data_IF_770957214153
#
_entry.id   IF_770957214153
#
_cell.length_a   1.000
_cell.length_b   1.000
_cell.length_c   1.000
_cell.angle_alpha   90.00
_cell.angle_beta   90.00
_cell.angle_gamma   90.00
#
_symmetry.space_group_name_H-M   'P 1'
#
loop_
_entity.id
_entity.type
_entity.pdbx_description
1 polymer ?
#
# COMPACT_ATOMS: atom_id res chain seq x y z
N UNK A 1 -11.83 -7.66 10.90
CA UNK A 1 -11.59 -7.54 9.66
C UNK A 1 -11.97 -8.82 8.76
N UNK A 2 -11.67 -9.00 7.92
CA UNK A 2 -11.88 -10.28 7.05
C UNK A 2 -10.69 -11.22 7.20
N UNK A 3 -10.70 -12.52 7.71
CA UNK A 3 -9.36 -13.04 7.61
C UNK A 3 -8.55 -12.79 6.49
N UNK A 4 -9.17 -13.21 5.32
CA UNK A 4 -8.14 -13.19 4.02
C UNK A 4 -7.39 -11.55 4.09
N UNK A 5 -8.14 -10.54 4.25
CA UNK A 5 -7.90 -9.43 4.26
C UNK A 5 -6.51 -9.25 5.31
N UNK A 6 -6.46 -9.56 6.57
CA UNK A 6 -5.58 -9.53 7.40
C UNK A 6 -4.56 -10.60 6.99
N UNK A 7 -4.42 -11.67 6.57
CA UNK A 7 -3.37 -12.79 5.99
C UNK A 7 -2.72 -11.89 5.17
N UNK A 8 -3.07 -11.14 4.23
CA UNK A 8 -2.25 -10.13 3.13
C UNK A 8 -1.52 -9.10 3.24
N UNK A 9 -2.01 -8.77 4.95
CA UNK A 9 -1.50 -7.55 5.20
C UNK A 9 -0.42 -8.22 6.15
N UNK A 10 -0.62 -9.14 6.63
CA UNK A 10 0.53 -10.08 7.73
C UNK A 10 1.59 -10.61 6.69
N UNK A 11 1.11 -11.36 5.68
CA UNK A 11 2.29 -11.25 4.63
C UNK A 11 3.25 -10.45 3.86
N UNK A 12 2.56 -9.28 4.36
CA UNK A 12 3.73 -7.77 3.87
C UNK A 12 4.36 -7.86 5.56
N UNK A 13 3.68 -7.85 6.77
CA UNK A 13 4.46 -7.51 7.66
C UNK A 13 5.58 -8.08 7.96
N UNK A 14 5.54 -9.80 7.95
CA UNK A 14 6.31 -10.36 7.86
C UNK A 14 7.60 -10.09 7.05
N UNK A 15 7.62 -9.85 6.08
CA UNK A 15 8.66 -9.21 4.71
C UNK A 15 9.48 -7.86 5.42
N UNK A 16 8.69 -7.09 5.45
CA UNK A 16 8.71 -5.72 5.80
C UNK A 16 7.41 -5.26 6.76
N UNK A 17 8.02 -5.12 7.93
CA UNK A 17 8.08 -5.21 9.38
C UNK A 17 7.49 -3.27 9.02
N UNK A 18 6.69 -2.66 9.80
CA UNK A 18 6.00 -1.74 10.06
C UNK A 18 6.80 -0.97 11.39
N UNK A 19 7.53 -1.13 11.48
CA UNK A 19 8.76 -0.62 12.39
C UNK A 19 9.60 0.04 11.67
N UNK A 20 10.71 0.40 12.49
CA UNK A 20 11.98 0.91 12.31
C UNK A 20 12.77 0.32 13.17
N UNK A 21 14.21 -0.29 12.23
CA UNK A 21 15.31 -0.43 13.49
C UNK A 21 16.43 0.54 13.19
N UNK A 22 16.64 1.02 14.29
CA UNK A 22 17.82 2.25 14.22
C UNK A 22 17.36 3.27 13.17
N UNK A 23 16.13 3.25 12.61
CA UNK A 23 15.58 4.82 12.38
C UNK A 23 15.24 4.56 10.76
N UNK A 24 16.08 3.17 10.13
CA UNK A 24 15.83 2.33 9.08
C UNK A 24 14.59 1.18 8.82
N UNK A 25 13.87 1.17 7.36
CA UNK A 25 13.52 0.18 7.30
C UNK A 25 14.02 -1.33 6.98
N UNK A 26 13.53 -2.09 7.89
CA UNK A 26 13.81 -3.80 7.44
C UNK A 26 13.30 -4.70 6.38
N UNK A 27 13.89 -4.37 5.03
CA UNK A 27 13.10 -5.49 4.43
C UNK A 27 13.83 -6.75 3.99
N UNK A 28 12.72 -7.80 4.28
CA UNK A 28 13.73 -8.56 4.13
C UNK A 28 14.03 -9.58 2.81
N UNK A 29 15.37 -9.16 2.30
CA UNK A 29 15.46 -9.90 0.71
C UNK A 29 15.10 -11.01 0.55
N UNK A 30 15.40 -11.40 -1.00
CA UNK A 30 14.92 -12.52 -1.52
C UNK A 30 13.15 -13.18 -1.33
N UNK A 31 12.62 -12.70 -1.01
CA UNK A 31 11.31 -12.68 -0.97
C UNK A 31 9.83 -12.48 -2.03
N UNK A 32 8.61 -12.65 -1.99
CA UNK A 32 8.08 -11.95 -2.66
C UNK A 32 7.36 -11.06 -3.20
N UNK A 33 7.85 -10.09 -2.65
CA UNK A 33 7.94 -8.44 -2.80
C UNK A 33 8.93 -8.00 -3.46
N UNK A 34 9.97 -8.89 -3.72
CA UNK A 34 10.87 -8.64 -4.46
C UNK A 34 10.47 -8.25 -5.90
N UNK A 35 9.32 -9.72 -6.56
CA UNK A 35 8.64 -9.60 -7.84
C UNK A 35 7.67 -7.85 -7.90
N UNK A 36 7.84 -7.46 -7.14
CA UNK A 36 6.95 -5.78 -7.05
C UNK A 36 7.60 -5.21 -7.08
N UNK A 37 8.96 -4.57 -6.98
CA UNK A 37 10.00 -4.22 -6.77
C UNK A 37 9.51 -3.52 -8.43
N UNK A 38 10.13 -1.57 -8.36
CA UNK A 38 10.44 -1.39 -10.09
C UNK A 38 11.83 -1.62 -9.96
N UNK A 39 11.39 -2.26 -12.04
CA UNK A 39 12.72 -2.80 -12.47
C UNK A 39 13.22 -4.01 -11.83
N UNK A 40 12.56 -4.71 -10.45
CA UNK A 40 13.10 -5.51 -9.88
C UNK A 40 14.07 -5.36 -8.93
N UNK A 41 14.53 -3.95 -8.56
CA UNK A 41 15.29 -3.46 -7.49
C UNK A 41 14.59 -2.55 -6.55
N UNK A 42 14.87 -3.14 -4.90
CA UNK A 42 13.80 -1.99 -4.36
C UNK A 42 15.20 -1.44 -3.06
N UNK A 43 15.86 -0.70 -4.06
CA UNK A 43 17.41 -0.01 -3.44
C UNK A 43 16.98 1.05 -2.09
N UNK A 44 15.64 1.99 -2.84
CA UNK A 44 15.47 2.88 -1.71
C UNK A 44 13.92 2.40 -0.65
N UNK A 45 14.05 3.39 -0.25
CA UNK A 45 12.91 3.33 1.26
C UNK A 45 11.30 3.06 0.13
N UNK A 46 11.17 4.15 -0.52
CA UNK A 46 10.21 4.26 -1.72
C UNK A 46 9.98 2.87 -2.17
N UNK A 47 11.17 2.32 -2.43
CA UNK A 47 10.80 1.66 -3.91
C UNK A 47 10.16 0.28 -3.11
N UNK A 48 10.93 -0.05 -1.55
CA UNK A 48 10.67 -1.02 -0.71
C UNK A 48 8.64 -1.14 -0.24
N UNK A 49 8.42 0.40 -0.02
CA UNK A 49 6.77 0.82 0.39
C UNK A 49 6.45 1.01 -1.12
N UNK A 50 6.69 1.01 -1.90
CA UNK A 50 5.68 0.33 -2.96
C UNK A 50 5.69 -0.73 -3.80
N UNK A 51 6.74 -1.74 -3.28
CA UNK A 51 6.58 -2.94 -3.53
C UNK A 51 5.25 -3.45 -2.85
N UNK A 52 5.67 -3.03 -1.79
CA UNK A 52 4.38 -3.68 -0.71
C UNK A 52 3.00 -3.23 -1.31
N UNK A 53 3.07 -1.83 -1.25
CA UNK A 53 1.48 -1.53 -1.88
C UNK A 53 1.24 -1.91 -3.15
N UNK A 54 1.91 -1.89 -4.18
CA UNK A 54 1.59 -2.59 -5.71
C UNK A 54 1.40 -4.06 -5.20
N UNK A 55 1.93 -4.87 -4.20
CA UNK A 55 1.46 -6.22 -3.74
C UNK A 55 -0.04 -6.54 -3.40
N UNK A 56 -0.22 -5.42 -2.20
CA UNK A 56 -1.58 -5.72 -1.71
C UNK A 56 -2.63 -4.85 -2.60
N UNK A 57 -2.45 -4.14 -3.61
CA UNK A 57 -3.31 -4.08 -4.77
C UNK A 57 -3.62 -4.77 -5.54
N UNK A 58 -2.01 -6.07 -6.08
CA UNK A 58 -2.86 -6.79 -7.08
C UNK A 58 -3.11 -7.89 -6.21
N UNK A 59 -3.02 -8.50 -5.10
CA UNK A 59 -3.88 -9.33 -4.39
C UNK A 59 -5.55 -8.73 -4.09
N UNK A 60 -5.88 -7.46 -3.91
CA UNK A 60 -7.33 -7.19 -3.66
C UNK A 60 -7.93 -6.68 -5.24
N UNK A 61 -7.10 -6.67 -5.86
CA UNK A 61 -7.88 -5.61 -7.07
C UNK A 61 -7.46 -5.95 -8.68
N UNK A 62 -6.57 -6.92 -8.21
CA UNK A 62 -5.55 -6.90 -9.73
C UNK A 62 -6.23 -8.47 -10.47
N UNK A 63 -5.98 -8.27 -11.80
CA UNK A 63 -6.72 -9.94 -12.30
C UNK A 63 -6.07 -11.34 -11.90
N UNK A 64 -5.39 -11.04 -10.40
CA UNK A 64 -5.07 -12.42 -10.06
C UNK A 64 -5.25 -11.97 -8.77
N UNK A 65 -6.42 -11.18 -8.66
CA UNK A 65 -6.97 -10.90 -7.02
C UNK A 65 -8.03 -11.74 -7.30
N UNK A 66 -8.10 -12.95 -6.44
CA UNK A 66 -9.55 -14.59 -6.15
C UNK A 66 -10.42 -13.09 -6.22
N UNK A 67 -11.18 -13.76 -7.54
CA UNK A 67 -12.38 -13.01 -8.22
C UNK A 67 -13.71 -13.16 -7.70
N UNK A 68 -13.33 -13.59 -5.89
CA UNK A 68 -14.41 -13.62 -5.10
C UNK A 68 -14.57 -12.38 -4.16
N UNK A 69 -13.75 -11.49 -3.94
CA UNK A 69 -13.58 -10.49 -2.85
C UNK A 69 -14.58 -8.95 -3.34
N UNK A 70 -14.67 -8.94 -4.78
CA UNK A 70 -14.23 -7.61 -5.23
C UNK A 70 -15.81 -7.72 -5.73
N UNK A 71 -16.95 -7.33 -4.65
CA UNK A 71 -18.42 -7.03 -5.43
C UNK A 71 -18.90 -6.49 -4.24
N UNK A 72 -18.05 -5.35 -3.34
CA UNK A 72 -18.57 -4.27 -2.70
C UNK A 72 -17.74 -3.46 -1.71
N UNK A 73 -16.38 -3.86 -1.28
CA UNK A 73 -15.79 -3.19 -0.22
C UNK A 73 -14.59 -2.57 -0.85
N UNK A 74 -15.04 -1.50 -0.66
CA UNK A 74 -14.81 -0.22 -0.69
C UNK A 74 -13.96 0.46 0.19
N UNK A 75 -14.41 -0.79 1.22
CA UNK A 75 -12.87 -0.51 2.69
C UNK A 75 -12.04 -1.03 2.58
N UNK A 76 -11.35 -2.24 1.59
CA UNK A 76 -10.08 -2.57 1.57
C UNK A 76 -9.14 -1.49 1.14
N UNK A 77 -9.31 -1.13 -0.07
CA UNK A 77 -8.40 0.06 -0.58
C UNK A 77 -8.25 1.00 0.56
N UNK A 78 -9.20 1.25 1.48
CA UNK A 78 -8.73 2.45 2.29
C UNK A 78 -7.55 2.04 3.24
N UNK A 79 -7.80 0.49 3.54
CA UNK A 79 -6.91 -0.17 4.64
C UNK A 79 -5.54 -0.29 3.89
N UNK A 80 -5.44 -0.17 2.70
CA UNK A 80 -3.68 -0.05 1.81
C UNK A 80 -3.31 1.50 1.98
N UNK A 81 -4.25 2.23 1.61
CA UNK A 81 -3.99 3.78 1.54
C UNK A 81 -3.83 3.82 3.11
N UNK A 82 -3.85 3.71 3.90
CA UNK A 82 -3.95 3.26 5.56
C UNK A 82 -2.76 3.24 5.83
N UNK A 83 -2.36 1.84 5.22
CA UNK A 83 -0.92 1.32 5.84
C UNK A 83 0.19 1.99 4.88
N UNK A 84 0.08 2.09 3.22
CA UNK A 84 0.83 2.99 3.05
C UNK A 84 0.98 4.74 3.68
N UNK A 85 0.20 5.13 3.94
CA UNK A 85 0.38 6.21 4.58
C UNK A 85 0.77 6.39 5.82
N UNK A 86 0.45 5.05 6.95
CA UNK A 86 1.40 4.54 8.23
C UNK A 86 2.80 4.74 7.88
N UNK A 87 3.11 3.95 6.65
CA UNK A 87 4.70 3.28 6.52
C UNK A 87 5.52 4.38 5.86
N UNK A 88 4.58 5.34 5.28
CA UNK A 88 5.33 6.55 4.95
C UNK A 88 5.26 7.87 6.19
N UNK A 89 4.60 7.49 7.07
CA UNK A 89 4.89 8.45 8.36
C UNK A 89 6.03 8.04 9.23
N UNK A 90 6.54 7.13 9.29
CA UNK A 90 7.68 6.04 9.93
C UNK A 90 8.46 7.18 9.71
N UNK A 91 9.49 7.19 8.68
CA UNK A 91 10.26 8.57 8.06
C UNK A 91 9.67 9.30 7.17
N UNK A 92 9.51 10.21 8.13
CA UNK A 92 8.86 11.53 6.87
C UNK A 92 10.07 12.57 6.16
N UNK A 93 9.80 12.73 5.17
CA UNK A 93 10.63 13.26 4.00
C UNK A 93 10.28 15.22 3.97
N UNK A 94 10.90 15.86 4.66
CA UNK A 94 10.62 17.11 4.51
C UNK A 94 9.38 17.82 4.71
N UNK A 95 8.52 18.48 3.93
CA UNK A 95 7.74 19.82 4.62
C UNK A 95 6.43 19.31 3.99
N UNK A 96 6.16 18.19 2.64
CA UNK A 96 4.94 17.81 2.50
C UNK A 96 4.71 16.62 2.74
N UNK A 97 3.32 16.14 2.45
CA UNK A 97 2.84 14.61 3.27
C UNK A 97 3.45 14.00 2.18
N UNK A 98 3.98 12.48 3.01
CA UNK A 98 4.86 12.04 2.53
C UNK A 98 4.04 11.17 1.63
N UNK A 99 2.47 11.02 1.69
CA UNK A 99 1.58 10.38 0.76
C UNK A 99 1.58 11.38 -0.78
N UNK A 100 1.31 12.29 -0.46
CA UNK A 100 1.67 13.35 -1.64
C UNK A 100 2.68 13.36 -2.17
N UNK A 101 3.79 13.28 -1.89
CA UNK A 101 5.47 13.05 -2.52
C UNK A 101 5.17 11.95 -2.97
N UNK A 102 5.26 10.52 -2.38
CA UNK A 102 4.89 9.26 -3.29
C UNK A 102 3.98 9.19 -4.24
N UNK A 103 2.83 9.90 -4.06
CA UNK A 103 1.74 9.73 -5.08
C UNK A 103 2.20 10.51 -6.04
N UNK A 104 2.88 11.84 -6.23
CA UNK A 104 4.13 12.55 -6.96
C UNK A 104 5.02 11.88 -7.67
N UNK A 105 6.13 11.22 -6.84
CA UNK A 105 7.17 10.43 -7.76
C UNK A 105 7.08 9.13 -7.68
N UNK A 106 5.68 8.51 -7.36
CA UNK A 106 6.01 7.11 -7.36
C UNK A 106 4.88 6.46 -8.38
N UNK A 107 3.39 7.01 -8.14
CA UNK A 107 2.25 6.39 -8.90
C UNK A 107 2.41 6.85 -10.09
N UNK A 108 3.02 7.65 -10.95
CA UNK A 108 2.60 8.35 -11.96
C UNK A 108 3.87 7.10 -13.58
N UNK A 109 3.18 6.21 -13.08
CA UNK A 109 4.58 5.31 -14.04
C UNK A 109 3.37 4.04 -14.76
N UNK A 110 3.60 3.12 -15.79
CA UNK A 110 3.15 2.46 -16.63
C UNK A 110 2.33 1.36 -16.08
N UNK A 111 2.89 0.94 -14.92
CA UNK A 111 2.37 -0.31 -13.53
C UNK A 111 0.86 0.37 -12.99
N UNK A 112 0.91 1.36 -12.55
CA UNK A 112 -0.30 2.43 -12.47
C UNK A 112 -1.10 2.44 -13.43
N UNK A 113 -1.02 2.66 -14.42
CA UNK A 113 -1.71 3.52 -15.38
C UNK A 113 -1.92 2.51 -16.65
N UNK A 114 -1.47 0.88 -16.75
CA UNK A 114 -2.00 -0.26 -17.48
C UNK A 114 -3.56 -0.30 -17.07
N UNK A 115 -4.36 -0.51 -18.26
CA UNK A 115 -5.90 -1.17 -17.80
C UNK A 115 -5.91 -2.30 -16.69
N UNK A 116 -6.88 -2.33 -15.82
CA UNK A 116 -7.23 -3.21 -15.39
C UNK A 116 -8.65 -3.71 -16.09
N UNK A 117 -8.26 -5.07 -16.44
CA UNK A 117 -9.43 -5.82 -17.28
C UNK A 117 -10.74 -5.78 -16.53
N UNK A 118 -11.96 -5.49 -16.72
CA UNK A 118 -13.32 -5.53 -16.30
C UNK A 118 -13.65 -5.17 -14.75
N UNK A 119 -12.66 -3.71 -14.64
CA UNK A 119 -13.09 -2.49 -13.85
C UNK A 119 -14.16 -1.97 -14.31
N UNK A 120 -15.28 -1.65 -13.78
CA UNK A 120 -16.28 -0.59 -14.31
C UNK A 120 -16.08 0.74 -13.54
N UNK A 121 -15.42 0.74 -12.50
CA UNK A 121 -15.47 1.64 -11.54
C UNK A 121 -14.41 3.03 -11.61
N UNK A 122 -13.44 2.36 -12.13
CA UNK A 122 -11.69 2.59 -12.23
C UNK A 122 -11.55 2.04 -13.27
N UNK A 123 -10.36 2.76 -14.32
CA UNK A 123 -9.71 1.82 -15.14
C UNK A 123 -8.25 1.15 -15.24
N UNK A 124 -7.75 1.84 -14.17
CA UNK A 124 -6.21 1.43 -14.02
C UNK A 124 -6.19 1.93 -12.30
N UNK A 125 -5.14 1.32 -11.55
CA UNK A 125 -4.73 1.61 -9.89
C UNK A 125 -4.24 3.34 -9.64
N UNK A 126 -4.23 3.81 -10.83
CA UNK A 126 -4.19 5.14 -10.36
C UNK A 126 -5.50 5.87 -10.50
N UNK A 127 -6.10 5.86 -11.40
CA UNK A 127 -7.58 5.85 -11.05
C UNK A 127 -8.22 6.09 -10.28
N UNK A 128 -8.29 4.55 -9.19
CA UNK A 128 -8.36 3.99 -7.80
C UNK A 128 -7.98 4.89 -7.31
N UNK A 129 -6.82 5.27 -7.12
CA UNK A 129 -5.96 5.98 -5.75
C UNK A 129 -6.39 7.67 -6.11
N UNK A 130 -6.49 7.99 -7.12
CA UNK A 130 -7.50 9.13 -7.46
C UNK A 130 -8.60 9.50 -6.36
N UNK A 131 -9.56 8.60 -6.44
CA UNK A 131 -10.69 8.70 -6.05
C UNK A 131 -10.73 8.78 -4.02
N UNK A 132 -9.36 8.87 -3.35
CA UNK A 132 -9.04 8.24 -2.47
C UNK A 132 -7.69 9.43 -1.65
N UNK A 133 -7.70 10.25 -2.61
CA UNK A 133 -7.07 11.80 -2.53
C UNK A 133 -7.30 12.53 -1.45
N UNK A 134 -8.33 12.23 -0.52
CA UNK A 134 -9.18 12.75 0.88
C UNK A 134 -8.19 12.13 2.16
N UNK A 135 -7.00 11.10 1.69
CA UNK A 135 -6.05 10.41 2.35
C UNK A 135 -4.84 11.43 2.49
N UNK A 136 -4.59 12.41 1.55
CA UNK A 136 -3.00 12.96 1.40
C UNK A 136 -3.52 14.10 2.61
N UNK A 137 -4.54 15.08 3.05
CA UNK A 137 -4.69 15.62 4.23
C UNK A 137 -5.18 14.95 5.19
N UNK A 138 -5.04 14.16 5.62
CA UNK A 138 -5.29 13.40 6.95
C UNK A 138 -4.05 13.44 8.11
N UNK A 139 -4.65 14.37 9.27
CA UNK A 139 -3.39 14.02 10.03
C UNK A 139 -2.34 13.05 10.20
N UNK A 140 -1.52 13.02 10.91
CA UNK A 140 -0.45 11.72 10.57
C UNK A 140 -0.96 11.26 12.28
N UNK A 141 -1.26 11.86 13.63
CA UNK A 141 -1.25 11.09 14.69
C UNK A 141 -2.67 10.57 14.20
N UNK A 142 -3.80 11.00 13.28
CA UNK A 142 -5.26 10.39 13.19
C UNK A 142 -4.87 8.76 12.77
N UNK A 143 -3.93 9.09 11.10
CA UNK A 143 -3.50 7.79 10.24
C UNK A 143 -2.58 6.47 11.96
N UNK A 144 -2.14 7.34 12.34
CA UNK A 144 -1.67 6.51 13.46
C UNK A 144 -2.51 5.55 14.26
N UNK A 145 -3.47 6.40 15.01
CA UNK A 145 -4.28 5.63 15.37
C UNK A 145 -4.87 4.61 15.07
N UNK A 146 -5.78 4.86 13.90
CA UNK A 146 -6.25 4.25 12.75
C UNK A 146 -5.60 3.16 12.44
N UNK A 147 -5.11 3.04 12.17
CA UNK A 147 -3.38 2.09 11.79
C UNK A 147 -3.21 0.89 12.81
N UNK A 148 -3.23 1.28 14.28
CA UNK A 148 -2.56 0.74 15.34
C UNK A 148 -3.91 0.17 15.95
N UNK A 149 -5.59 0.66 15.55
CA UNK A 149 -7.16 0.25 15.83
C UNK A 149 -7.11 -0.80 14.81
N UNK A 150 -6.61 -0.73 13.22
CA UNK A 150 -6.95 -2.08 12.18
C UNK A 150 -5.44 -2.72 12.20
N UNK A 151 -4.49 -2.89 12.81
CA UNK A 151 -3.39 -4.00 13.42
C UNK A 151 -4.31 -4.75 14.62
N UNK A 152 -4.93 -4.32 15.84
CA UNK A 152 -5.71 -4.52 16.79
C UNK A 152 -6.73 -5.95 16.30
N UNK A 153 -7.55 -5.20 15.01
CA UNK A 153 -8.83 -6.12 14.66
C UNK A 153 -7.75 -7.56 13.54
N UNK A 154 -6.64 -7.24 13.38
CA UNK A 154 -6.52 -8.48 12.14
C UNK A 154 -5.13 -9.32 13.46
N UNK A 155 -5.22 -9.25 14.57
CA UNK A 155 -5.15 -10.17 15.82
C UNK A 155 -5.77 -11.00 15.91
#
# INVERSE_FOLDING_TARGET
MDKNVCEKFENVWDKFPDVLNNGEYEFKDNNFLDSYCFKYKCEGDLDKINAGFFYLLNQFIGSSGSSHYVQNDINVVDYIILWLSYMLNLKPEGNISNLQYFYSTTINNDRYKSSIPDATEYKNYKDLIDKKKYFLGMDRNIISDFYEAFKLICE
#
